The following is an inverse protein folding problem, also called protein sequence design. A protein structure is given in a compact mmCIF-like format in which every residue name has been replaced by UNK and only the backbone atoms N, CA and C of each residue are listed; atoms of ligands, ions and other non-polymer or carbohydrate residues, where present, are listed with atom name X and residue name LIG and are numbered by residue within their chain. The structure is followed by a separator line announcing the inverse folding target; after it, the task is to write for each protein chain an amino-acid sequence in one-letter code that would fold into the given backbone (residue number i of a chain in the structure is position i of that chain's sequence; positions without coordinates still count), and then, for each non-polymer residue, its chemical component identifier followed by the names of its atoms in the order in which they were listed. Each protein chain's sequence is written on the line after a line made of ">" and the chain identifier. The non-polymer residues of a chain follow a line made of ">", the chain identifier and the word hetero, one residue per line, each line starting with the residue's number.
data_IF_836353426875
#
_entry.id   IF_836353426875
#
_cell.length_a   1.000
_cell.length_b   1.000
_cell.length_c   1.000
_cell.angle_alpha   90.00
_cell.angle_beta   90.00
_cell.angle_gamma   90.00
#
_symmetry.space_group_name_H-M   'P 1'
#
loop_
_entity.id
_entity.type
_entity.pdbx_description
1 polymer ?
#
# COMPACT_ATOMS: atom_id res chain seq x y z
N UNK A 1 16.09 -15.41 -17.72
CA UNK A 1 14.97 -14.63 -17.12
C UNK A 1 13.40 -15.12 -16.75
N UNK A 2 13.58 -16.09 -15.34
CA UNK A 2 12.64 -16.31 -14.45
C UNK A 2 11.81 -15.01 -13.68
N UNK A 3 13.24 -14.16 -13.24
CA UNK A 3 12.46 -13.74 -11.95
C UNK A 3 11.05 -12.55 -12.37
N UNK A 4 10.84 -11.89 -13.54
CA UNK A 4 9.74 -11.14 -13.77
C UNK A 4 8.19 -11.91 -13.64
N UNK A 5 8.37 -13.16 -14.11
CA UNK A 5 7.27 -14.14 -13.50
C UNK A 5 6.92 -14.25 -12.24
N UNK A 6 7.93 -14.93 -11.44
CA UNK A 6 7.82 -15.14 -10.31
C UNK A 6 7.46 -13.75 -9.23
N UNK A 7 7.84 -12.39 -10.07
CA UNK A 7 7.51 -11.27 -9.26
C UNK A 7 5.82 -10.75 -9.51
N UNK A 8 5.48 -11.17 -11.04
CA UNK A 8 4.22 -11.20 -11.04
C UNK A 8 3.10 -11.99 -10.42
N UNK A 9 3.41 -13.14 -10.10
CA UNK A 9 2.67 -13.96 -9.30
C UNK A 9 2.25 -13.75 -7.61
N UNK A 10 3.35 -13.08 -7.17
CA UNK A 10 3.36 -12.44 -5.75
C UNK A 10 2.85 -11.47 -5.62
N UNK A 11 2.68 -10.67 -6.81
CA UNK A 11 1.87 -9.63 -6.91
C UNK A 11 0.31 -9.92 -6.68
N UNK A 12 0.09 -10.53 -8.10
CA UNK A 12 -1.31 -11.21 -7.90
C UNK A 12 -1.73 -11.72 -6.95
N UNK A 13 -1.07 -12.81 -5.93
CA UNK A 13 -1.16 -13.19 -4.98
C UNK A 13 -2.02 -12.43 -3.63
N UNK A 14 -1.25 -11.18 -3.70
CA UNK A 14 -1.05 -9.75 -2.78
C UNK A 14 -2.18 -9.52 -2.89
N UNK A 15 -2.27 -8.65 -4.07
CA UNK A 15 -3.39 -8.19 -4.63
C UNK A 15 -4.98 -8.87 -4.39
N UNK A 16 -5.20 -9.88 -4.44
CA UNK A 16 -6.13 -11.20 -4.35
C UNK A 16 -6.49 -11.08 -2.61
N UNK A 17 -5.15 -11.10 -2.10
CA UNK A 17 -4.95 -10.99 -0.32
C UNK A 17 -5.62 -9.69 0.22
N UNK A 18 -5.02 -9.00 -0.38
CA UNK A 18 -5.29 -7.28 -0.02
C UNK A 18 -6.97 -6.96 -0.26
N UNK A 19 -7.28 -7.25 -1.59
CA UNK A 19 -8.49 -6.49 -1.93
C UNK A 19 -8.90 -7.79 -2.56
N UNK A 20 -9.58 -8.74 -1.45
CA UNK A 20 -10.41 -9.94 -1.99
C UNK A 20 -11.86 -9.41 -2.23
N UNK A 21 -12.38 -8.57 -2.73
CA UNK A 21 -13.97 -8.02 -3.02
C UNK A 21 -13.25 -7.32 -4.23
N UNK A 22 -12.52 -7.52 -4.80
CA UNK A 22 -11.71 -6.89 -6.53
C UNK A 22 -11.74 -8.37 -7.10
N UNK A 23 -11.29 -8.13 -8.39
CA UNK A 23 -10.13 -8.82 -8.87
C UNK A 23 -9.20 -8.25 -9.23
N UNK A 24 -7.54 -9.67 -8.68
CA UNK A 24 -6.15 -9.07 -8.66
C UNK A 24 -5.80 -7.61 -9.91
N UNK A 25 -6.61 -8.22 -10.84
CA UNK A 25 -6.08 -7.31 -12.27
C UNK A 25 -6.74 -5.59 -12.00
N UNK A 26 -7.85 -5.82 -11.35
CA UNK A 26 -8.70 -4.56 -10.95
C UNK A 26 -7.80 -3.99 -9.92
N UNK A 27 -7.32 -4.74 -8.97
CA UNK A 27 -6.89 -4.36 -7.50
C UNK A 27 -5.31 -3.24 -7.92
N UNK A 28 -4.43 -3.95 -8.90
CA UNK A 28 -3.23 -3.84 -9.38
C UNK A 28 -3.20 -2.48 -10.46
N UNK A 29 -4.57 -2.64 -10.94
CA UNK A 29 -4.73 -0.95 -11.73
C UNK A 29 -4.92 0.01 -10.98
N UNK A 30 -5.44 -0.29 -9.70
CA UNK A 30 -5.73 1.00 -8.73
C UNK A 30 -4.49 1.26 -7.78
N UNK A 31 -3.11 1.09 -8.48
CA UNK A 31 -2.05 1.21 -7.43
C UNK A 31 -1.80 1.79 -6.11
N UNK A 32 -2.52 3.16 -6.01
CA UNK A 32 -2.46 3.57 -5.33
C UNK A 32 -3.61 3.48 -3.76
N UNK A 33 -4.73 2.70 -4.35
CA UNK A 33 -5.04 1.38 -3.22
C UNK A 33 -4.91 0.31 -3.07
N UNK A 34 -3.92 -0.19 -3.62
CA UNK A 34 -3.57 -1.86 -3.66
C UNK A 34 -2.33 -1.11 -2.76
N UNK A 35 -1.33 0.05 -2.63
CA UNK A 35 -0.29 0.20 -1.81
C UNK A 35 -1.08 0.34 -0.29
N UNK A 36 -1.81 1.58 -0.20
CA UNK A 36 -2.83 1.71 0.87
C UNK A 36 -2.98 0.71 1.92
N UNK A 37 -4.11 -0.63 0.85
CA UNK A 37 -4.29 -1.82 1.52
C UNK A 37 -2.63 -2.09 2.03
N UNK A 38 -1.59 -2.63 1.23
CA UNK A 38 -0.76 -2.98 1.67
C UNK A 38 0.34 -2.32 3.11
N UNK A 39 -0.06 -1.35 2.69
CA UNK A 39 0.80 -0.19 4.03
C UNK A 39 -0.26 -0.09 5.32
N UNK A 40 -1.38 -0.83 5.07
CA UNK A 40 -2.36 -1.07 6.43
C UNK A 40 -2.10 -2.68 6.91
N UNK A 41 -2.69 -3.70 5.91
CA UNK A 41 -2.70 -4.56 6.12
C UNK A 41 -1.47 -6.02 6.19
N UNK A 42 -0.76 -5.16 5.37
CA UNK A 42 0.32 -6.13 4.56
C UNK A 42 1.32 -6.62 6.01
N UNK A 43 2.11 -7.64 5.91
CA UNK A 43 3.26 -7.99 7.37
C UNK A 43 4.13 -7.28 6.69
N UNK A 44 5.57 -7.42 7.34
CA UNK A 44 7.12 -6.60 7.04
C UNK A 44 7.52 -7.35 5.78
N UNK A 45 7.04 -8.75 5.74
CA UNK A 45 8.33 -9.47 4.52
C UNK A 45 6.89 -9.04 3.02
N UNK A 46 5.78 -9.14 3.32
CA UNK A 46 5.34 -7.98 1.88
C UNK A 46 5.34 -6.78 1.85
N UNK A 47 5.72 -6.04 2.71
CA UNK A 47 6.11 -4.67 2.82
C UNK A 47 7.55 -4.62 2.28
N UNK A 48 8.16 -4.96 2.35
CA UNK A 48 9.83 -5.52 1.64
C UNK A 48 9.48 -5.73 0.36
N UNK A 49 8.28 -6.86 0.45
CA UNK A 49 8.30 -6.86 -1.23
C UNK A 49 7.85 -5.50 -1.70
N UNK A 50 6.68 -5.32 -1.42
CA UNK A 50 6.22 -3.93 -2.18
C UNK A 50 7.05 -2.26 -2.21
N UNK A 51 7.97 -2.50 -1.23
CA UNK A 51 8.84 -1.47 -1.23
C UNK A 51 10.21 -1.71 -2.23
N UNK A 52 10.71 -3.04 -2.62
CA UNK A 52 11.02 -3.55 -4.02
C UNK A 52 10.85 -3.07 -4.81
N UNK A 53 9.37 -3.56 -4.98
CA UNK A 53 8.67 -3.38 -6.18
C UNK A 53 8.31 -1.68 -6.87
N UNK A 54 7.94 -1.03 -5.66
CA UNK A 54 6.88 0.36 -6.49
C UNK A 54 8.05 1.21 -5.70
N UNK A 55 9.07 1.16 -4.80
CA UNK A 55 10.20 2.15 -3.73
C UNK A 55 9.24 2.98 -3.03
N UNK A 56 10.34 3.40 -1.90
CA UNK A 56 9.80 4.31 -1.05
C UNK A 56 9.17 5.88 -1.34
N UNK A 57 9.13 5.78 -2.56
CA UNK A 57 8.61 6.97 -3.23
C UNK A 57 7.32 7.04 -3.45
N UNK A 58 6.90 6.17 -3.96
CA UNK A 58 5.42 5.73 -4.45
C UNK A 58 4.49 5.31 -3.10
N UNK A 59 4.91 5.07 -1.98
CA UNK A 59 4.40 5.08 -0.91
C UNK A 59 4.09 6.19 -0.13
N UNK A 60 5.13 7.04 -0.70
CA UNK A 60 5.03 8.32 0.12
C UNK A 60 3.96 9.14 -0.62
N UNK A 61 4.17 8.77 -1.93
CA UNK A 61 2.81 9.75 -2.57
C UNK A 61 1.33 9.40 -1.96
N UNK A 62 0.96 8.02 -1.77
CA UNK A 62 -0.38 7.57 -1.41
C UNK A 62 -0.13 8.11 0.49
N UNK A 63 0.78 8.32 0.88
CA UNK A 63 0.27 9.11 2.43
C UNK A 63 0.03 10.55 2.31
N UNK A 64 0.43 10.89 1.27
CA UNK A 64 0.07 12.18 0.62
C UNK A 64 -1.39 12.41 0.09
N UNK A 65 -1.46 11.38 -0.86
CA UNK A 65 -2.95 11.46 -1.23
C UNK A 65 -3.83 10.11 -0.85
N UNK A 66 -4.34 9.92 0.36
CA UNK A 66 -4.39 8.15 0.80
C UNK A 66 -5.85 8.72 0.66
N UNK A 67 -6.11 7.41 -0.22
CA UNK A 67 -7.72 6.75 0.16
C UNK A 67 -8.25 6.84 1.30
N UNK A 68 -9.66 7.70 1.25
CA UNK A 68 -10.39 8.02 2.49
C UNK A 68 -10.50 6.17 3.19
N UNK A 69 -10.81 6.37 4.29
CA UNK A 69 -11.26 5.01 5.07
C UNK A 69 -10.45 3.63 4.39
N UNK A 70 -9.17 3.90 4.36
CA UNK A 70 -8.00 2.68 4.19
C UNK A 70 -7.09 2.71 5.47
N UNK A 71 -6.54 3.80 5.98
CA UNK A 71 -5.68 3.63 6.66
C UNK A 71 -6.55 3.57 7.67
N UNK A 72 -5.99 2.71 8.93
CA UNK A 72 -6.09 2.33 10.45
C UNK A 72 -5.08 3.72 10.93
N UNK A 73 -5.60 4.19 12.51
CA UNK A 73 -4.64 4.90 12.86
C UNK A 73 -3.46 4.83 13.43
N UNK A 74 -2.91 3.22 13.47
CA UNK A 74 -1.68 2.65 13.72
C UNK A 74 -0.32 2.53 12.82
N UNK A 75 -1.42 2.22 11.58
CA UNK A 75 -0.61 2.31 9.79
C UNK A 75 -0.43 3.71 10.00
N UNK A 76 -0.88 4.33 9.70
CA UNK A 76 -0.73 5.73 9.50
C UNK A 76 0.42 6.75 10.26
N UNK A 77 0.24 6.44 11.64
CA UNK A 77 1.09 6.78 12.46
C UNK A 77 2.58 6.35 12.05
N UNK A 78 2.90 4.79 12.13
CA UNK A 78 3.61 4.11 11.83
C UNK A 78 4.45 4.62 10.66
N UNK A 79 3.53 4.54 9.20
CA UNK A 79 4.54 5.09 7.90
C UNK A 79 4.67 6.45 7.99
N UNK A 80 4.25 7.74 8.51
CA UNK A 80 4.32 8.73 8.92
C UNK A 80 6.03 8.89 9.32
N UNK A 81 5.82 8.38 11.11
CA UNK A 81 7.01 8.07 11.42
C UNK A 81 8.34 7.39 10.78
N UNK A 82 7.60 6.56 10.27
CA UNK A 82 9.16 5.62 9.32
C UNK A 82 9.72 6.25 8.27
N UNK A 83 9.21 7.45 7.13
CA UNK A 83 9.72 8.33 6.72
C UNK A 83 9.87 9.44 7.01
N UNK A 84 10.12 9.68 8.26
CA UNK A 84 10.65 10.79 9.16
C UNK A 84 9.66 12.44 9.41
N UNK A 85 8.35 12.07 9.02
CA UNK A 85 7.50 13.39 9.63
C UNK A 85 8.01 13.45 10.75
N UNK A 86 7.69 15.14 10.76
CA UNK A 86 8.16 15.35 12.32
C UNK A 86 6.11 15.42 13.05
N UNK A 87 5.65 15.60 12.12
CA UNK A 87 3.98 16.02 12.30
C UNK A 87 2.68 14.94 11.53
N UNK A 88 2.18 14.07 12.63
CA UNK A 88 1.34 13.28 11.53
C UNK A 88 -0.08 13.79 11.37
N UNK A 89 -0.41 14.12 10.10
CA UNK A 89 -1.75 14.57 9.72
C UNK A 89 -2.68 13.81 10.19
N UNK A 90 -3.82 14.85 10.11
CA UNK A 90 -4.93 13.70 10.35
C UNK A 90 -5.43 12.60 9.49
N UNK A 91 -6.25 11.65 9.82
CA UNK A 91 -6.20 10.51 8.70
C UNK A 91 -7.34 10.99 7.30
N UNK A 92 -7.45 10.88 6.41
CA UNK A 92 -8.26 11.03 5.19
C UNK A 92 -9.44 11.26 5.73
N UNK A 93 -10.65 11.94 5.91
CA UNK A 93 -11.92 11.78 5.96
C UNK A 93 -12.46 12.12 4.45
N UNK A 94 -13.37 11.06 4.15
CA UNK A 94 -14.45 10.97 3.10
C UNK A 94 -14.94 12.31 3.18
N UNK A 95 -14.92 13.40 1.88
CA UNK A 95 -15.57 14.77 1.80
C UNK A 95 -16.88 14.12 1.37
N UNK A 96 -17.97 14.50 1.95
CA UNK A 96 -19.00 14.32 1.50
C UNK A 96 -19.92 15.51 1.22
#
# INVERSE_FOLDING_TARGET
>A
MPEASARDVRLYELAAKLIWWKGPDEALADERRFLAQAMTLGNWEEMEFVRSVYGDDALRAVLTDAPPGVFDQRSWNYWHLMFGEATVPPLPRRRL
#
